data_IF_081979345842
#
_entry.id   IF_081979345842
#
_cell.length_a   1.000
_cell.length_b   1.000
_cell.length_c   1.000
_cell.angle_alpha   90.00
_cell.angle_beta   90.00
_cell.angle_gamma   90.00
#
_symmetry.space_group_name_H-M   'P 1'
#
loop_
_entity.id
_entity.type
_entity.pdbx_description
1 polymer ?
#
# COMPACT_ATOMS: atom_id res chain seq x y z
N UNK A 1 16.07 1.64 -0.97
CA UNK A 1 15.14 2.52 -1.22
C UNK A 1 14.20 2.26 -1.51
N UNK A 2 12.74 3.04 -0.96
CA UNK A 2 12.02 2.33 -1.23
C UNK A 2 10.92 2.90 -1.93
N UNK A 3 9.82 1.74 -1.98
CA UNK A 3 8.94 2.28 -3.17
C UNK A 3 8.05 3.08 -2.78
N UNK A 4 7.97 4.41 -3.65
CA UNK A 4 6.28 5.29 -3.19
C UNK A 4 5.05 5.11 -3.74
N UNK A 5 4.41 4.54 -3.25
CA UNK A 5 2.55 4.03 -3.12
C UNK A 5 1.88 5.03 -3.76
N UNK A 6 2.06 6.21 -3.28
CA UNK A 6 1.62 7.42 -4.05
C UNK A 6 1.51 7.73 -5.47
N UNK A 7 2.99 7.17 -6.11
CA UNK A 7 3.04 7.74 -7.43
C UNK A 7 2.35 6.16 -8.45
N UNK A 8 1.83 5.21 -7.80
CA UNK A 8 1.51 4.37 -8.45
C UNK A 8 0.19 3.97 -9.00
N UNK A 9 -0.30 3.23 -10.07
CA UNK A 9 -1.51 3.33 -10.47
C UNK A 9 -1.66 2.00 -9.69
N UNK A 10 -3.43 2.04 -9.92
CA UNK A 10 -3.73 1.02 -9.19
C UNK A 10 -3.64 -0.49 -9.98
N UNK A 11 -2.95 -1.03 -11.00
CA UNK A 11 -2.74 -2.04 -11.38
C UNK A 11 -0.98 -2.21 -10.86
N UNK A 12 -0.41 -1.06 -11.14
CA UNK A 12 1.16 -1.44 -10.66
C UNK A 12 0.75 -1.93 -9.26
N UNK A 13 0.21 -1.22 -8.25
CA UNK A 13 0.17 -1.41 -6.97
C UNK A 13 -0.23 -3.07 -7.06
N UNK A 14 -1.51 -3.42 -7.87
CA UNK A 14 -2.17 -4.78 -7.45
C UNK A 14 -0.58 -6.18 -8.14
N UNK A 15 0.06 -5.19 -9.22
CA UNK A 15 0.80 -6.44 -9.23
C UNK A 15 1.94 -6.46 -8.34
N UNK A 16 2.55 -5.21 -7.64
CA UNK A 16 3.37 -5.37 -6.50
C UNK A 16 3.65 -6.39 -5.59
N UNK A 17 1.84 -5.96 -5.16
CA UNK A 17 1.06 -6.55 -3.98
C UNK A 17 1.29 -8.27 -3.62
N UNK A 18 0.66 -8.75 -5.43
CA UNK A 18 1.16 -10.08 -5.88
C UNK A 18 2.42 -10.69 -5.67
N UNK A 19 3.34 -9.39 -5.81
CA UNK A 19 4.82 -9.89 -5.70
C UNK A 19 5.55 -10.13 -4.72
N UNK A 20 4.28 -9.42 -3.56
CA UNK A 20 4.96 -9.84 -1.91
C UNK A 20 4.04 -11.29 -1.38
N UNK A 21 3.54 -12.07 -2.31
CA UNK A 21 2.64 -12.82 -1.90
C UNK A 21 1.29 -12.35 -1.88
N UNK A 22 0.69 -11.49 -1.40
CA UNK A 22 -0.27 -10.56 -0.68
C UNK A 22 -1.48 -10.89 -2.38
N UNK A 23 -3.16 -10.90 -1.57
CA UNK A 23 -4.21 -10.74 -2.79
C UNK A 23 -4.25 -9.25 -3.34
N UNK A 24 -4.57 -8.92 -4.89
CA UNK A 24 -4.78 -8.00 -5.79
C UNK A 24 -5.65 -7.29 -5.01
N UNK A 25 -6.58 -7.78 -4.03
CA UNK A 25 -7.84 -6.59 -3.65
C UNK A 25 -7.22 -5.98 -2.63
N UNK A 26 -6.09 -6.34 -1.65
CA UNK A 26 -5.36 -5.95 -0.75
C UNK A 26 -4.77 -4.85 -1.24
N UNK A 27 -4.05 -4.19 -2.83
CA UNK A 27 -4.11 -3.60 -3.27
C UNK A 27 -4.87 -2.18 -3.13
N UNK A 28 -5.80 -3.16 -3.87
CA UNK A 28 -7.32 -2.27 -3.73
C UNK A 28 -7.89 -1.60 -2.60
N UNK A 29 -7.47 -2.19 -1.74
CA UNK A 29 -7.73 -1.23 -0.18
C UNK A 29 -6.82 -0.41 0.38
N UNK A 30 -5.86 -0.23 0.34
CA UNK A 30 -4.50 0.23 0.14
C UNK A 30 -4.90 1.30 -0.57
N UNK A 31 -4.99 1.42 -1.87
CA UNK A 31 -5.49 2.38 -2.41
C UNK A 31 -6.34 3.86 -2.19
N UNK A 32 -7.56 2.61 -2.33
CA UNK A 32 -8.30 3.45 -1.84
C UNK A 32 -8.09 4.54 -0.27
N UNK A 33 -7.31 3.79 0.58
CA UNK A 33 -6.87 4.62 1.83
C UNK A 33 -6.04 5.78 1.79
N UNK A 34 -5.08 5.84 0.49
CA UNK A 34 -4.12 6.65 0.32
C UNK A 34 -4.99 8.11 -0.74
N UNK A 35 -6.29 7.57 -1.60
CA UNK A 35 -6.20 8.08 -2.73
C UNK A 35 -7.56 8.93 -2.30
N UNK A 36 -8.69 7.70 -1.42
CA UNK A 36 -9.90 8.26 -1.03
C UNK A 36 -9.83 8.82 0.26
N UNK A 37 -9.09 8.64 1.01
CA UNK A 37 -9.32 9.05 2.43
C UNK A 37 -8.41 9.58 3.22
N UNK A 38 -7.09 10.05 2.07
CA UNK A 38 -5.81 10.55 2.58
C UNK A 38 -5.27 10.24 3.38
N UNK A 39 -5.70 9.27 3.71
CA UNK A 39 -4.52 8.48 4.60
C UNK A 39 -2.82 8.14 3.82
N UNK A 40 -2.05 8.56 4.91
CA UNK A 40 -0.72 7.96 4.54
C UNK A 40 0.09 7.30 5.30
N UNK A 41 -0.71 6.83 6.47
CA UNK A 41 0.03 6.15 7.67
C UNK A 41 -0.76 4.12 7.35
N UNK A 42 0.14 3.42 7.55
CA UNK A 42 -0.15 2.66 7.47
C UNK A 42 -1.11 1.46 8.60
N UNK A 43 -0.65 2.21 9.88
CA UNK A 43 -1.19 1.84 11.16
C UNK A 43 -2.55 2.25 11.33
N UNK A 44 -3.33 3.22 10.25
CA UNK A 44 -4.94 3.68 10.54
C UNK A 44 -5.04 2.76 9.20
N UNK A 45 -4.57 1.71 8.43
CA UNK A 45 -5.53 1.21 7.66
C UNK A 45 -5.96 -0.30 8.22
N UNK A 46 -7.37 -0.49 8.52
CA UNK A 46 -7.44 -1.55 9.72
C UNK A 46 -7.44 -2.65 8.59
N UNK A 47 -8.10 -2.39 7.58
CA UNK A 47 -8.03 -3.75 6.36
C UNK A 47 -7.00 -4.45 7.00
N UNK A 48 -5.97 -4.08 7.20
CA UNK A 48 -4.19 -4.92 6.78
C UNK A 48 -3.73 -5.59 7.74
N UNK A 49 -3.44 -6.81 7.90
CA UNK A 49 -2.83 -7.56 8.72
C UNK A 49 -1.45 -6.83 9.21
N UNK A 50 -1.33 -7.16 10.64
CA UNK A 50 0.09 -6.61 11.12
C UNK A 50 1.42 -6.77 10.43
N UNK A 51 1.35 -8.05 9.66
CA UNK A 51 2.74 -8.56 8.83
C UNK A 51 2.63 -7.74 7.70
N UNK A 52 1.47 -7.47 6.93
CA UNK A 52 1.84 -6.43 5.68
C UNK A 52 1.56 -5.44 5.54
N UNK A 53 1.19 -4.84 7.26
CA UNK A 53 2.20 -3.50 7.58
C UNK A 53 3.35 -3.56 7.48
N UNK A 54 3.88 -4.45 8.40
CA UNK A 54 5.41 -4.06 8.38
C UNK A 54 5.98 -4.11 6.98
N UNK A 55 5.53 -5.28 6.22
CA UNK A 55 6.34 -5.18 5.23
C UNK A 55 6.26 -4.01 4.02
N UNK A 56 4.54 -3.09 3.94
CA UNK A 56 5.18 -2.28 3.79
C UNK A 56 6.01 -0.82 4.47
N UNK A 57 5.88 -0.77 5.46
CA UNK A 57 6.70 -0.25 6.13
C UNK A 57 8.03 0.15 5.76
N UNK A 58 8.16 -1.30 6.15
CA UNK A 58 10.20 -1.85 5.10
C UNK A 58 10.40 -1.65 3.64
N UNK A 59 9.71 -1.83 3.17
CA UNK A 59 9.59 -1.87 1.31
C UNK A 59 9.32 -0.11 0.69
N UNK A 60 7.92 -0.02 1.46
CA UNK A 60 7.12 1.32 0.64
C UNK A 60 7.46 2.62 1.70
N UNK A 61 6.85 3.91 0.64
CA UNK A 61 6.40 5.04 1.79
C UNK A 61 5.27 5.81 0.84
N UNK A 62 4.67 6.36 1.31
CA UNK A 62 3.51 7.60 1.05
C UNK A 62 4.03 8.46 1.33
N UNK A 63 4.60 9.57 0.17
CA UNK A 63 5.21 10.63 0.48
C UNK A 63 4.56 11.73 -0.81
N UNK A 64 3.60 12.70 -0.16
CA UNK A 64 3.38 13.69 -1.92
C UNK A 64 4.93 14.28 -2.29
N UNK A 65 4.44 14.24 -3.31
CA UNK A 65 5.48 14.98 -4.71
C UNK A 65 6.16 16.30 -3.67
#
# INVERSE_FOLDING_TARGET
MKINLLGMSLDAMEKFFVSLGEKPYRARQVFQWIHQKGISNYDEMSNLSKGLRYILEEKTEIKPP
#
